data_IF_689344333740
#
_entry.id   IF_689344333740
#
_cell.length_a   1.000
_cell.length_b   1.000
_cell.length_c   1.000
_cell.angle_alpha   90.00
_cell.angle_beta   90.00
_cell.angle_gamma   90.00
#
_symmetry.space_group_name_H-M   'P 1'
#
loop_
_entity.id
_entity.type
_entity.pdbx_description
1 polymer ?
#
# COMPACT_ATOMS: atom_id res chain seq x y z
N UNK A 1 17.48 -10.54 -55.01
CA UNK A 1 16.19 -10.20 -54.51
C UNK A 1 14.84 -10.88 -54.71
N UNK A 2 14.88 -12.10 -54.66
CA UNK A 2 14.41 -13.52 -54.58
C UNK A 2 13.45 -14.39 -53.34
N UNK A 3 14.35 -14.23 -52.09
CA UNK A 3 14.37 -14.75 -51.06
C UNK A 3 13.99 -14.29 -49.76
N UNK A 4 13.64 -13.16 -50.07
CA UNK A 4 13.02 -12.19 -48.84
C UNK A 4 11.65 -12.57 -48.44
N UNK A 5 10.84 -13.20 -49.61
CA UNK A 5 9.62 -12.93 -50.06
C UNK A 5 8.86 -14.40 -48.89
N UNK A 6 9.59 -15.20 -49.45
CA UNK A 6 9.07 -16.86 -48.39
C UNK A 6 9.12 -16.80 -46.91
N UNK A 7 10.35 -15.68 -46.73
CA UNK A 7 10.36 -15.93 -45.11
C UNK A 7 9.18 -14.70 -44.25
N UNK A 8 8.72 -13.80 -45.07
CA UNK A 8 7.73 -12.63 -44.78
C UNK A 8 6.18 -13.51 -44.77
N UNK A 9 6.36 -14.17 -45.48
CA UNK A 9 4.76 -14.80 -45.74
C UNK A 9 4.53 -16.05 -44.75
N UNK A 10 5.91 -17.25 -44.44
CA UNK A 10 6.11 -18.16 -43.59
C UNK A 10 5.49 -17.00 -42.25
N UNK A 11 5.54 -16.10 -41.79
CA UNK A 11 5.25 -15.24 -40.27
C UNK A 11 3.94 -15.07 -40.72
N UNK A 12 3.22 -14.97 -41.68
CA UNK A 12 1.67 -14.27 -41.83
C UNK A 12 0.82 -15.40 -41.49
N UNK A 13 1.23 -16.59 -42.03
CA UNK A 13 0.23 -17.83 -41.78
C UNK A 13 0.43 -18.35 -40.46
N UNK A 14 1.01 -18.13 -39.32
CA UNK A 14 0.38 -18.29 -37.96
C UNK A 14 0.12 -17.68 -37.39
N UNK A 15 0.10 -16.00 -37.67
CA UNK A 15 -1.02 -14.95 -37.32
C UNK A 15 -2.11 -15.29 -37.68
N UNK A 16 -1.95 -15.43 -38.18
CA UNK A 16 -3.54 -15.74 -39.02
C UNK A 16 -4.60 -16.59 -38.28
N UNK A 17 -3.49 -17.90 -38.03
CA UNK A 17 -4.05 -19.02 -37.26
C UNK A 17 -4.37 -18.58 -36.07
N UNK A 18 -3.98 -17.64 -35.39
CA UNK A 18 -3.80 -17.44 -34.24
C UNK A 18 -5.26 -16.42 -33.81
N UNK A 19 -5.21 -15.49 -34.98
CA UNK A 19 -6.28 -14.34 -35.11
C UNK A 19 -7.84 -15.69 -35.41
N UNK A 20 -7.48 -16.43 -36.12
CA UNK A 20 -8.76 -16.95 -36.36
C UNK A 20 -9.30 -18.41 -35.03
N UNK A 21 -8.41 -18.34 -33.87
CA UNK A 21 -8.63 -19.23 -32.81
C UNK A 21 -9.52 -18.47 -31.75
N UNK A 22 -9.03 -17.28 -31.59
CA UNK A 22 -9.23 -15.99 -30.62
C UNK A 22 -11.05 -15.37 -31.15
N UNK A 23 -11.57 -15.99 -32.57
CA UNK A 23 -13.00 -15.33 -33.05
C UNK A 23 -14.14 -16.28 -32.59
N UNK A 24 -13.43 -17.49 -32.08
CA UNK A 24 -14.78 -18.72 -32.29
C UNK A 24 -15.24 -18.93 -30.50
N UNK A 25 -14.50 -17.71 -29.66
CA UNK A 25 -15.22 -17.59 -28.30
C UNK A 25 -16.02 -16.31 -28.24
N UNK A 26 -17.05 -16.33 -27.76
CA UNK A 26 -17.76 -14.64 -27.54
C UNK A 26 -18.20 -13.59 -28.77
N UNK A 27 -19.35 -13.31 -29.15
CA UNK A 27 -20.55 -12.65 -28.95
C UNK A 27 -21.90 -12.66 -29.97
N UNK A 28 -22.47 -13.67 -29.77
CA UNK A 28 -23.90 -13.37 -30.63
C UNK A 28 -24.80 -11.88 -30.06
N UNK A 29 -24.07 -10.46 -30.24
CA UNK A 29 -25.80 -9.71 -29.92
C UNK A 29 -25.00 -8.67 -31.45
N UNK A 30 -25.89 -8.21 -32.34
CA UNK A 30 -25.75 -7.03 -32.97
C UNK A 30 -26.38 -5.94 -32.79
N UNK A 31 -26.38 -4.86 -32.52
CA UNK A 31 -26.92 -3.59 -32.05
C UNK A 31 -26.46 -2.30 -33.91
N UNK A 32 -27.47 -2.43 -34.31
CA UNK A 32 -27.55 -1.68 -35.61
C UNK A 32 -27.84 -0.27 -35.24
N UNK A 33 -27.12 0.76 -35.62
CA UNK A 33 -26.89 2.12 -35.07
C UNK A 33 -27.15 2.85 -36.33
N UNK A 34 -28.00 3.33 -36.94
CA UNK A 34 -28.42 4.06 -37.69
C UNK A 34 -27.96 5.30 -38.52
N UNK A 35 -27.59 6.00 -39.17
CA UNK A 35 -26.96 7.17 -39.40
C UNK A 35 -28.31 8.42 -39.61
N UNK A 36 -27.50 9.33 -38.82
CA UNK A 36 -28.70 10.89 -39.17
C UNK A 36 -28.08 11.77 -39.24
N UNK A 37 -28.20 12.32 -40.59
CA UNK A 37 -27.76 13.52 -41.42
C UNK A 37 -28.41 14.66 -40.41
N UNK A 38 -28.11 15.65 -40.30
CA UNK A 38 -28.21 16.64 -39.44
C UNK A 38 -28.35 17.82 -40.23
N UNK A 39 -29.84 18.45 -40.95
CA UNK A 39 -29.82 19.63 -41.76
C UNK A 39 -29.64 20.79 -40.58
N UNK A 40 -28.25 21.66 -41.52
CA UNK A 40 -28.13 23.20 -40.94
C UNK A 40 -28.82 24.00 -41.55
N UNK A 41 -30.13 24.49 -40.72
CA UNK A 41 -30.45 25.59 -41.09
C UNK A 41 -29.87 26.91 -40.56
N UNK A 42 -29.30 27.27 -41.64
CA UNK A 42 -28.95 28.88 -41.62
C UNK A 42 -30.10 30.28 -41.30
N UNK A 43 -29.62 30.40 -39.96
CA UNK A 43 -30.08 31.67 -39.54
C UNK A 43 -29.47 33.24 -40.20
N UNK A 44 -29.82 33.31 -41.19
CA UNK A 44 -29.06 34.72 -41.67
C UNK A 44 -30.19 35.19 -41.53
N UNK A 45 -29.99 36.88 -40.74
CA UNK A 45 -31.56 37.98 -40.71
C UNK A 45 -31.30 38.58 -41.94
N UNK A 46 -32.21 38.12 -42.96
CA UNK A 46 -32.48 39.16 -44.03
C UNK A 46 -32.64 40.81 -43.71
N UNK A 47 -32.10 41.69 -43.90
CA UNK A 47 -32.71 42.77 -43.67
C UNK A 47 -33.81 43.64 -44.61
N UNK A 48 -34.15 43.70 -43.95
CA UNK A 48 -35.75 44.25 -44.69
C UNK A 48 -35.91 45.54 -44.54
N UNK A 49 -35.87 46.43 -45.63
CA UNK A 49 -35.96 48.15 -45.41
C UNK A 49 -37.58 48.79 -44.45
N UNK A 50 -36.56 49.05 -43.21
CA UNK A 50 -37.68 49.15 -42.14
C UNK A 50 -38.01 50.47 -42.88
N UNK A 51 -39.81 51.11 -43.54
CA UNK A 51 -40.12 51.90 -43.71
C UNK A 51 -40.07 52.78 -42.70
N UNK A 52 -39.61 54.14 -42.73
CA UNK A 52 -39.60 55.04 -41.53
C UNK A 52 -40.75 55.89 -41.31
N UNK A 53 -41.67 54.93 -40.20
CA UNK A 53 -42.84 55.73 -39.63
C UNK A 53 -42.67 56.99 -38.95
N UNK A 54 -43.71 58.06 -40.56
CA UNK A 54 -43.64 59.28 -39.70
C UNK A 54 -44.38 59.63 -38.40
N UNK A 55 -44.18 58.79 -37.03
CA UNK A 55 -44.41 59.62 -35.91
C UNK A 55 -43.67 59.79 -35.06
N UNK A 56 -42.80 60.44 -35.92
CA UNK A 56 -41.32 60.98 -34.88
C UNK A 56 -41.40 62.46 -34.45
N UNK A 57 -42.85 63.46 -34.70
CA UNK A 57 -43.51 64.46 -34.09
C UNK A 57 -44.26 64.50 -33.38
N UNK A 58 -45.30 63.17 -32.95
CA UNK A 58 -46.38 63.38 -32.14
C UNK A 58 -45.84 63.27 -30.62
N UNK A 59 -46.14 64.28 -30.03
CA UNK A 59 -45.79 64.56 -28.48
C UNK A 59 -46.16 63.35 -27.77
N UNK A 60 -47.49 63.03 -27.98
CA UNK A 60 -47.87 61.91 -26.93
C UNK A 60 -46.78 60.31 -26.98
N UNK A 61 -46.21 60.13 -28.77
CA UNK A 61 -44.97 59.23 -29.17
C UNK A 61 -43.91 59.66 -28.73
N UNK A 62 -43.44 60.81 -28.74
CA UNK A 62 -42.09 61.72 -27.62
C UNK A 62 -42.16 61.25 -26.44
N UNK A 63 -42.99 61.56 -26.01
CA UNK A 63 -42.97 60.88 -24.25
C UNK A 63 -42.95 59.81 -23.91
N UNK A 64 -43.39 58.34 -24.87
CA UNK A 64 -42.95 57.41 -24.67
C UNK A 64 -41.68 56.66 -25.25
N UNK A 65 -41.23 57.40 -26.13
CA UNK A 65 -40.04 57.56 -26.20
C UNK A 65 -39.09 57.76 -25.72
N UNK A 66 -39.06 58.60 -25.23
CA UNK A 66 -38.28 59.36 -23.80
C UNK A 66 -38.77 58.53 -22.93
N UNK A 67 -39.51 57.81 -22.25
CA UNK A 67 -39.98 57.29 -21.14
C UNK A 67 -39.21 55.70 -21.38
N UNK A 68 -39.02 55.68 -22.60
CA UNK A 68 -38.71 53.97 -22.93
C UNK A 68 -37.45 53.61 -23.25
N UNK A 69 -36.68 55.40 -24.08
CA UNK A 69 -35.07 55.36 -23.76
C UNK A 69 -34.45 55.53 -21.85
N UNK A 70 -35.72 56.25 -21.55
CA UNK A 70 -34.54 56.72 -19.73
C UNK A 70 -34.48 55.10 -19.24
N UNK A 71 -36.31 53.95 -19.18
CA UNK A 71 -36.08 52.74 -18.46
C UNK A 71 -34.77 52.00 -19.33
N UNK A 72 -34.40 52.12 -20.59
CA UNK A 72 -33.57 51.14 -21.46
C UNK A 72 -32.21 51.47 -21.19
N UNK A 73 -32.03 52.94 -21.15
CA UNK A 73 -30.83 53.15 -20.11
C UNK A 73 -30.67 52.79 -18.68
N UNK A 74 -31.48 52.89 -18.13
CA UNK A 74 -31.35 52.40 -16.84
C UNK A 74 -31.19 50.69 -16.46
N UNK A 75 -31.75 49.84 -17.29
CA UNK A 75 -31.53 48.66 -17.49
C UNK A 75 -29.66 48.11 -17.97
N UNK A 76 -29.85 48.99 -18.63
CA UNK A 76 -28.26 48.60 -19.68
C UNK A 76 -27.14 49.38 -18.79
N UNK A 77 -27.24 49.86 -17.51
CA UNK A 77 -26.70 50.21 -16.57
C UNK A 77 -26.78 49.33 -15.45
N UNK A 78 -27.74 48.85 -15.12
CA UNK A 78 -27.85 47.64 -14.44
C UNK A 78 -27.42 46.59 -14.25
N UNK A 79 -27.96 46.46 -15.77
CA UNK A 79 -26.76 44.90 -16.60
C UNK A 79 -25.32 45.36 -16.87
N UNK A 80 -24.69 46.16 -17.04
CA UNK A 80 -23.17 46.67 -17.24
C UNK A 80 -22.74 46.10 -15.79
N UNK A 81 -23.23 46.78 -14.76
CA UNK A 81 -23.07 46.52 -13.33
C UNK A 81 -23.06 45.34 -12.81
N UNK A 82 -24.04 44.70 -13.00
CA UNK A 82 -24.24 43.04 -12.93
C UNK A 82 -23.11 42.29 -13.79
N UNK A 83 -22.89 42.82 -15.00
CA UNK A 83 -21.50 42.14 -15.93
C UNK A 83 -20.82 42.52 -15.20
N UNK A 84 -19.75 43.36 -14.93
CA UNK A 84 -18.79 43.59 -14.48
C UNK A 84 -18.47 42.89 -12.60
N UNK A 85 -19.52 43.11 -11.87
CA UNK A 85 -19.63 42.22 -10.94
C UNK A 85 -18.68 40.91 -11.06
N UNK A 86 -19.42 40.16 -11.88
CA UNK A 86 -19.11 39.18 -12.56
C UNK A 86 -17.69 38.64 -13.17
N UNK A 87 -17.55 39.87 -13.99
CA UNK A 87 -16.03 39.36 -14.62
C UNK A 87 -15.41 39.62 -13.48
N UNK A 88 -15.37 40.28 -12.52
CA UNK A 88 -14.33 40.41 -11.49
C UNK A 88 -14.03 39.38 -10.60
N UNK A 89 -15.58 38.97 -10.34
CA UNK A 89 -15.38 37.57 -9.44
C UNK A 89 -14.47 36.42 -10.44
N UNK A 90 -14.78 35.86 -11.68
CA UNK A 90 -14.00 35.13 -12.45
C UNK A 90 -12.56 35.40 -12.38
N UNK A 91 -11.62 36.75 -12.59
CA UNK A 91 -11.04 36.96 -12.62
C UNK A 91 -9.92 36.64 -11.51
N UNK A 92 -10.95 37.01 -9.99
CA UNK A 92 -10.30 36.65 -8.95
C UNK A 92 -10.14 35.34 -8.17
N UNK A 93 -11.35 34.37 -8.94
CA UNK A 93 -11.26 33.14 -9.06
C UNK A 93 -10.10 32.45 -9.86
N UNK A 94 -9.57 32.50 -11.12
CA UNK A 94 -9.01 32.61 -11.94
C UNK A 94 -7.06 32.92 -11.07
N UNK A 95 -7.10 34.37 -10.49
CA UNK A 95 -5.81 34.09 -10.15
C UNK A 95 -5.74 33.46 -8.88
N UNK A 96 -6.66 32.94 -8.21
CA UNK A 96 -6.68 32.21 -7.21
C UNK A 96 -5.93 31.01 -7.14
N UNK A 97 -6.69 30.24 -8.76
CA UNK A 97 -6.44 28.84 -8.85
C UNK A 97 -4.96 29.02 -9.90
N UNK A 98 -4.49 29.98 -10.29
CA UNK A 98 -3.41 30.15 -10.73
C UNK A 98 -2.23 30.23 -9.96
N UNK A 99 -2.48 30.85 -8.56
CA UNK A 99 -1.60 30.65 -7.27
C UNK A 99 -1.69 29.77 -6.60
N UNK A 100 -2.48 28.75 -6.90
CA UNK A 100 -2.60 27.25 -6.26
C UNK A 100 -1.82 26.40 -7.09
N UNK A 101 -2.14 26.85 -8.42
CA UNK A 101 -0.89 26.11 -9.61
C UNK A 101 0.69 26.20 -9.08
N UNK A 102 0.82 27.62 -9.33
CA UNK A 102 2.09 27.71 -9.35
C UNK A 102 2.66 27.47 -7.97
N UNK A 103 2.28 27.22 -6.72
CA UNK A 103 2.84 26.63 -5.40
C UNK A 103 2.90 25.14 -5.26
N UNK A 104 1.61 25.05 -6.23
CA UNK A 104 2.00 23.19 -6.39
C UNK A 104 2.74 22.94 -7.44
N UNK A 105 3.41 23.19 -8.41
CA UNK A 105 4.48 23.23 -9.42
C UNK A 105 6.05 23.64 -8.79
N UNK A 106 6.20 24.69 -7.97
CA UNK A 106 7.18 24.51 -6.50
C UNK A 106 7.26 23.95 -6.02
N UNK A 107 6.19 23.13 -5.28
CA UNK A 107 6.40 22.19 -4.51
C UNK A 107 7.24 20.92 -5.19
N UNK A 108 6.81 20.31 -6.03
CA UNK A 108 6.64 19.41 -7.46
C UNK A 108 8.85 19.53 -7.91
N UNK A 109 8.79 20.47 -8.17
CA UNK A 109 9.90 20.63 -8.34
C UNK A 109 11.13 20.99 -7.93
N UNK A 110 10.93 20.94 -6.24
CA UNK A 110 11.73 21.03 -5.24
C UNK A 110 11.73 19.86 -4.96
N UNK A 111 11.12 18.68 -4.64
CA UNK A 111 11.04 17.25 -4.91
C UNK A 111 11.38 16.65 -5.55
N UNK A 112 11.47 17.24 -6.93
CA UNK A 112 12.58 16.75 -8.14
C UNK A 112 13.75 17.14 -8.39
N UNK A 113 14.22 18.19 -7.71
CA UNK A 113 15.29 18.60 -7.48
C UNK A 113 16.23 17.69 -6.49
N UNK A 114 14.89 17.20 -5.47
CA UNK A 114 15.92 16.03 -4.25
C UNK A 114 16.07 14.70 -5.00
N UNK A 115 15.50 14.56 -5.50
CA UNK A 115 15.33 13.20 -6.09
C UNK A 115 16.54 13.01 -7.51
N UNK A 116 16.44 13.86 -7.88
CA UNK A 116 17.71 14.42 -8.98
C UNK A 116 19.05 14.36 -8.49
N UNK A 117 19.08 15.05 -7.61
CA UNK A 117 20.31 15.37 -6.51
C UNK A 117 20.81 14.03 -6.02
N UNK A 118 19.61 13.60 -5.62
CA UNK A 118 20.05 11.75 -5.03
C UNK A 118 20.07 10.92 -6.22
N UNK A 119 19.76 10.67 -7.56
CA UNK A 119 20.19 10.15 -8.60
C UNK A 119 21.54 10.91 -9.35
N UNK A 120 21.99 12.04 -9.38
CA UNK A 120 23.09 12.29 -9.97
C UNK A 120 24.29 11.92 -8.78
N UNK A 121 24.21 10.99 -7.67
CA UNK A 121 25.45 10.34 -6.48
C UNK A 121 25.39 9.50 -6.92
N UNK A 122 24.34 8.63 -7.71
CA UNK A 122 24.55 7.47 -8.42
C UNK A 122 24.47 7.16 -9.56
N UNK A 123 24.46 8.27 -10.56
CA UNK A 123 24.49 8.50 -11.80
C UNK A 123 25.84 8.81 -12.71
N UNK A 124 26.96 8.96 -11.93
CA UNK A 124 28.47 9.38 -12.27
C UNK A 124 29.18 8.05 -12.73
N UNK A 125 28.40 7.48 -13.66
CA UNK A 125 29.22 6.29 -14.49
C UNK A 125 28.52 6.24 -15.51
N UNK A 126 29.03 6.54 -17.25
CA UNK A 126 28.61 5.87 -18.39
C UNK A 126 28.20 7.21 -19.23
N UNK A 127 28.82 8.54 -19.94
CA UNK A 127 28.21 9.07 -20.75
C UNK A 127 27.85 8.03 -22.14
N UNK A 128 26.58 7.81 -22.88
CA UNK A 128 25.97 7.28 -23.81
C UNK A 128 25.09 7.59 -24.38
N UNK A 129 24.60 8.85 -24.94
CA UNK A 129 23.32 9.33 -25.75
C UNK A 129 23.16 7.74 -27.01
N UNK A 130 22.69 6.99 -26.24
CA UNK A 130 21.69 6.22 -27.20
C UNK A 130 20.44 5.25 -26.48
N UNK A 131 20.68 5.22 -25.17
CA UNK A 131 20.08 3.88 -24.72
C UNK A 131 18.91 4.27 -23.72
N UNK A 132 18.03 5.03 -23.64
CA UNK A 132 17.52 6.00 -22.98
C UNK A 132 15.41 5.51 -22.98
N UNK A 133 15.47 4.97 -23.77
CA UNK A 133 13.91 4.52 -23.66
C UNK A 133 13.73 3.02 -22.88
N UNK A 134 14.70 2.35 -22.57
CA UNK A 134 14.68 0.72 -22.31
C UNK A 134 15.29 0.13 -20.91
N UNK A 135 15.93 1.40 -20.17
CA UNK A 135 16.45 1.67 -19.30
C UNK A 135 15.88 2.24 -17.68
N UNK A 136 15.20 2.89 -17.80
CA UNK A 136 14.42 3.87 -17.00
C UNK A 136 13.50 3.19 -15.72
N UNK A 137 12.78 1.86 -16.87
CA UNK A 137 11.57 0.84 -16.44
C UNK A 137 11.82 0.16 -15.44
N UNK A 138 13.54 -0.68 -15.56
CA UNK A 138 13.79 -1.38 -14.42
C UNK A 138 14.97 -1.02 -13.43
N UNK A 139 14.97 0.51 -13.55
CA UNK A 139 15.73 0.90 -12.47
C UNK A 139 14.66 1.14 -11.51
N UNK A 140 13.56 2.24 -11.76
CA UNK A 140 12.48 2.51 -10.84
C UNK A 140 11.78 1.49 -10.32
N UNK A 141 11.78 0.32 -10.49
CA UNK A 141 10.98 -0.75 -10.43
C UNK A 141 11.72 -1.64 -9.42
N UNK A 142 13.12 -1.69 -9.21
CA UNK A 142 14.10 -2.21 -8.51
C UNK A 142 14.32 -0.99 -7.46
N UNK A 143 14.33 -0.41 -6.96
CA UNK A 143 14.34 0.57 -6.08
C UNK A 143 12.68 0.32 -5.37
N UNK A 144 11.69 0.87 -6.00
CA UNK A 144 10.36 0.38 -5.54
C UNK A 144 10.31 -1.28 -4.47
N UNK A 145 10.96 -2.10 -5.50
CA UNK A 145 11.04 -3.51 -4.87
C UNK A 145 11.43 -3.70 -3.54
N UNK A 146 12.77 -2.82 -3.39
CA UNK A 146 13.26 -2.71 -2.22
C UNK A 146 12.88 -1.90 -0.85
N UNK A 147 12.39 -0.93 -1.74
CA UNK A 147 11.11 -0.11 -0.35
C UNK A 147 9.87 -1.24 -0.30
N UNK A 148 9.97 -2.02 -1.01
CA UNK A 148 8.61 -2.91 -0.58
C UNK A 148 9.50 -3.74 0.54
N UNK A 149 10.55 -4.65 0.10
CA UNK A 149 10.53 -5.37 0.56
C UNK A 149 11.17 -4.95 2.17
N UNK A 150 11.69 -3.78 2.37
CA UNK A 150 12.39 -3.48 3.90
C UNK A 150 10.79 -3.27 4.75
N UNK A 151 9.62 -2.36 4.00
CA UNK A 151 8.33 -2.40 4.38
C UNK A 151 7.56 -3.64 5.25
N UNK A 152 7.83 -4.87 4.43
CA UNK A 152 7.89 -6.18 4.22
C UNK A 152 8.15 -6.90 5.86
N UNK A 153 9.90 -6.32 5.87
CA UNK A 153 10.27 -6.70 6.92
C UNK A 153 10.46 -6.23 8.25
N UNK A 154 9.85 -4.81 8.15
CA UNK A 154 9.45 -4.03 9.24
C UNK A 154 8.08 -4.75 10.11
N UNK A 155 7.17 -4.66 8.96
CA UNK A 155 6.23 -5.32 9.16
C UNK A 155 6.13 -6.71 9.97
N UNK A 156 6.75 -7.39 8.88
CA UNK A 156 7.27 -9.35 9.65
C UNK A 156 7.28 -9.56 11.12
N UNK A 157 8.59 -8.51 11.28
CA UNK A 157 9.05 -8.14 12.84
C UNK A 157 8.39 -7.64 13.46
N UNK A 158 7.41 -6.70 13.09
CA UNK A 158 6.18 -6.60 14.18
C UNK A 158 5.26 -7.31 14.51
N UNK A 159 4.70 -8.54 13.54
CA UNK A 159 4.01 -9.52 13.56
C UNK A 159 4.74 -10.46 14.51
N UNK A 160 5.89 -10.63 13.98
CA UNK A 160 6.45 -11.64 14.82
C UNK A 160 6.79 -11.51 16.32
N UNK A 161 6.81 -10.26 16.56
CA UNK A 161 7.28 -9.71 18.26
C UNK A 161 5.62 -9.69 19.23
N UNK A 162 5.20 -9.83 18.22
CA UNK A 162 3.36 -9.52 18.85
C UNK A 162 3.39 -11.21 19.39
N UNK A 163 3.09 -12.17 18.23
CA UNK A 163 3.28 -13.28 18.85
C UNK A 163 4.27 -14.09 19.72
N UNK A 164 4.99 -13.87 19.72
CA UNK A 164 6.06 -14.51 20.29
C UNK A 164 5.99 -13.77 21.75
N UNK A 165 5.71 -12.61 22.15
CA UNK A 165 5.01 -11.77 23.12
C UNK A 165 4.05 -13.05 23.97
N UNK A 166 2.84 -12.89 23.16
CA UNK A 166 2.25 -14.50 23.75
C UNK A 166 2.10 -15.19 24.00
N UNK A 167 3.07 -15.75 22.85
CA UNK A 167 3.51 -17.04 23.42
C UNK A 167 4.44 -17.28 24.52
N UNK A 168 5.18 -16.22 24.79
CA UNK A 168 6.15 -16.31 26.02
C UNK A 168 5.23 -16.63 27.12
N UNK A 169 4.24 -15.38 27.46
CA UNK A 169 3.53 -15.27 28.42
C UNK A 169 2.96 -16.29 28.36
N UNK A 170 2.34 -16.78 27.81
CA UNK A 170 1.42 -18.32 28.14
C UNK A 170 2.71 -19.38 28.33
N UNK A 171 3.55 -19.53 28.07
CA UNK A 171 4.73 -20.63 28.53
C UNK A 171 5.16 -20.86 29.83
N UNK A 172 5.40 -19.11 30.40
CA UNK A 172 5.78 -18.31 31.46
C UNK A 172 4.67 -18.62 32.70
N UNK A 173 3.43 -18.79 32.03
CA UNK A 173 2.43 -18.98 33.06
C UNK A 173 2.13 -20.42 33.43
N UNK A 174 3.07 -21.26 32.16
CA UNK A 174 2.26 -22.21 32.64
C UNK A 174 3.72 -23.26 33.06
N UNK A 175 5.04 -22.55 33.24
CA UNK A 175 6.19 -22.86 33.70
C UNK A 175 5.80 -22.63 35.30
N UNK A 176 5.35 -21.56 35.33
CA UNK A 176 4.59 -21.00 36.82
C UNK A 176 4.13 -21.78 37.88
N UNK A 177 3.16 -22.64 36.80
CA UNK A 177 1.99 -23.86 37.61
C UNK A 177 2.83 -24.97 37.71
N UNK A 178 3.55 -25.50 36.71
CA UNK A 178 3.95 -26.72 36.72
C UNK A 178 5.48 -26.31 37.75
N UNK A 179 6.14 -25.71 37.93
CA UNK A 179 7.06 -25.53 38.80
C UNK A 179 6.28 -25.17 40.42
N UNK A 180 5.27 -24.75 40.26
CA UNK A 180 5.01 -24.90 42.17
C UNK A 180 4.13 -26.52 42.12
N UNK A 181 3.69 -26.97 41.37
CA UNK A 181 3.04 -28.48 41.48
C UNK A 181 4.33 -28.87 42.23
N UNK A 182 5.74 -28.88 41.24
CA UNK A 182 6.66 -29.96 41.81
C UNK A 182 7.60 -29.54 42.67
N UNK A 183 7.61 -28.27 43.13
CA UNK A 183 8.46 -27.97 44.21
C UNK A 183 7.21 -27.98 45.07
N UNK A 184 5.85 -27.19 45.87
CA UNK A 184 5.23 -27.33 46.95
C UNK A 184 4.55 -28.61 47.03
N UNK A 185 4.02 -29.24 45.87
CA UNK A 185 3.59 -30.73 45.67
C UNK A 185 1.93 -30.23 46.01
N UNK A 186 1.54 -28.65 45.64
CA UNK A 186 0.40 -28.12 45.53
C UNK A 186 -0.14 -28.09 44.65
N UNK A 187 -1.69 -29.00 44.03
CA UNK A 187 -2.34 -29.23 43.29
C UNK A 187 -3.50 -27.47 42.76
N UNK A 188 -4.28 -27.00 44.21
CA UNK A 188 -4.83 -26.56 43.86
C UNK A 188 -4.72 -25.66 45.23
N UNK A 189 -5.21 -24.33 44.85
CA UNK A 189 -5.29 -23.19 46.32
C UNK A 189 -6.42 -22.59 46.26
N UNK A 190 -7.09 -23.29 47.37
CA UNK A 190 -8.23 -22.56 48.19
C UNK A 190 -9.60 -22.96 46.79
N UNK A 191 -9.03 -24.06 46.84
CA UNK A 191 -10.44 -24.87 45.78
C UNK A 191 -9.97 -24.58 44.73
N UNK A 192 -9.55 -23.93 44.25
CA UNK A 192 -8.76 -23.32 42.69
C UNK A 192 -7.82 -23.86 42.28
N UNK A 193 -7.97 -24.53 40.46
CA UNK A 193 -6.74 -25.13 39.95
C UNK A 193 -5.76 -24.07 40.04
N UNK A 194 -4.98 -24.27 40.01
CA UNK A 194 -3.54 -22.91 39.59
C UNK A 194 -2.90 -22.52 38.63
N UNK A 195 -3.67 -23.22 37.19
CA UNK A 195 -3.99 -22.59 36.48
C UNK A 195 -4.86 -21.37 36.36
N UNK A 196 -5.96 -21.66 36.79
CA UNK A 196 -7.12 -20.31 36.87
C UNK A 196 -6.36 -19.29 37.77
N UNK A 197 -5.68 -19.31 38.54
CA UNK A 197 -5.12 -18.40 39.22
C UNK A 197 -4.02 -17.74 38.90
N UNK A 198 -2.70 -18.42 38.13
CA UNK A 198 -1.59 -17.75 37.91
C UNK A 198 -1.85 -17.84 35.91
N UNK A 199 -2.28 -16.81 35.38
CA UNK A 199 -2.31 -16.47 33.95
C UNK A 199 -1.61 -15.41 33.84
N UNK A 200 -1.34 -15.23 32.33
CA UNK A 200 -0.47 -14.59 31.39
C UNK A 200 -0.33 -13.12 32.44
N UNK A 201 -1.28 -12.66 32.91
CA UNK A 201 -0.83 -11.20 33.47
C UNK A 201 -0.54 -11.32 34.83
N UNK A 202 -0.54 -12.71 35.65
CA UNK A 202 0.37 -12.24 36.79
C UNK A 202 1.32 -13.33 37.11
N UNK A 203 1.58 -14.06 36.23
CA UNK A 203 2.77 -14.97 36.89
C UNK A 203 4.13 -14.72 37.12
N UNK A 204 4.10 -13.29 36.94
CA UNK A 204 5.70 -12.35 37.82
C UNK A 204 5.66 -12.18 38.59
N UNK A 205 4.16 -11.79 39.12
CA UNK A 205 3.70 -11.25 40.64
C UNK A 205 3.91 -12.42 41.61
N UNK A 206 5.77 -11.85 42.04
CA UNK A 206 5.80 -12.70 43.42
C UNK A 206 5.10 -12.31 44.83
N UNK A 207 4.62 -11.62 45.11
CA UNK A 207 3.59 -11.16 46.04
C UNK A 207 2.46 -12.02 46.11
N UNK A 208 1.76 -11.64 45.27
CA UNK A 208 0.55 -12.56 44.81
C UNK A 208 0.55 -14.38 44.28
N UNK A 209 1.95 -14.56 44.12
CA UNK A 209 2.40 -15.87 44.48
C UNK A 209 2.76 -16.64 45.97
N UNK A 210 3.45 -15.49 45.96
CA UNK A 210 4.00 -15.91 47.74
C UNK A 210 3.17 -16.17 48.44
N UNK A 211 1.80 -14.92 48.74
CA UNK A 211 0.63 -14.89 49.41
C UNK A 211 -0.36 -16.18 49.20
N UNK A 212 -0.50 -16.65 48.05
CA UNK A 212 -1.60 -17.28 47.80
C UNK A 212 -0.67 -19.30 48.15
N UNK A 213 0.36 -19.38 47.99
CA UNK A 213 1.41 -20.69 48.39
C UNK A 213 1.52 -20.16 49.92
N UNK A 214 1.69 -18.87 50.32
CA UNK A 214 1.30 -18.88 52.20
C UNK A 214 -0.16 -19.15 52.88
N UNK A 215 -0.81 -19.19 52.39
CA UNK A 215 -2.42 -19.14 52.29
C UNK A 215 -2.80 -20.50 52.72
N UNK A 216 -1.88 -21.12 51.24
CA UNK A 216 -1.97 -22.56 51.57
C UNK A 216 -1.16 -23.53 52.71
N UNK A 217 -0.30 -22.88 52.65
CA UNK A 217 0.66 -23.72 53.94
C UNK A 217 0.12 -23.27 55.17
N UNK A 218 -0.42 -22.34 55.38
CA UNK A 218 -1.67 -21.88 56.47
C UNK A 218 -2.49 -23.15 56.59
N UNK A 219 -3.45 -23.16 55.52
CA UNK A 219 -4.28 -24.02 55.61
C UNK A 219 -4.28 -25.34 56.09
N UNK A 220 -2.98 -25.46 55.89
CA UNK A 220 -2.54 -27.46 55.64
C UNK A 220 -1.92 -27.36 57.03
N UNK A 221 -2.21 -26.50 58.08
CA UNK A 221 -1.78 -27.13 59.37
C UNK A 221 -0.30 -27.47 59.86
N UNK A 222 0.76 -27.12 59.06
CA UNK A 222 1.94 -27.98 59.21
C UNK A 222 2.47 -27.95 60.32
N UNK A 223 2.41 -28.96 61.24
CA UNK A 223 2.74 -29.29 62.58
C UNK A 223 4.96 -29.34 62.92
N UNK A 224 5.46 -28.43 63.30
CA UNK A 224 6.89 -28.00 63.48
C UNK A 224 7.74 -29.34 63.83
N UNK A 225 7.31 -30.28 64.45
CA UNK A 225 7.74 -31.67 64.90
C UNK A 225 6.82 -32.68 65.50
N UNK A 226 6.58 -33.58 64.48
CA UNK A 226 6.18 -35.02 64.95
C UNK A 226 5.31 -35.70 63.41
N UNK A 227 5.93 -36.54 63.61
CA UNK A 227 5.42 -38.13 62.17
C UNK A 227 3.83 -38.13 61.85
N UNK A 228 3.03 -37.34 61.34
CA UNK A 228 1.80 -37.54 60.79
C UNK A 228 1.57 -36.87 59.69
N UNK A 229 1.68 -37.55 58.43
CA UNK A 229 0.98 -37.34 56.98
C UNK A 229 1.22 -35.98 56.49
N UNK A 230 2.58 -35.58 56.76
CA UNK A 230 2.82 -34.07 55.88
C UNK A 230 2.77 -33.90 54.95
N UNK A 231 1.64 -33.22 54.62
CA UNK A 231 1.49 -32.46 53.26
C UNK A 231 2.68 -32.31 52.19
N UNK A 232 3.21 -32.14 50.86
CA UNK A 232 4.32 -31.93 50.45
C UNK A 232 5.27 -30.41 50.99
N UNK A 233 4.23 -29.37 50.63
CA UNK A 233 4.44 -28.00 51.43
C UNK A 233 5.03 -28.24 52.53
N UNK A 234 4.20 -28.72 53.46
CA UNK A 234 5.22 -28.61 54.96
C UNK A 234 6.62 -29.44 55.09
N UNK A 235 6.80 -30.51 54.40
CA UNK A 235 8.28 -30.89 54.26
C UNK A 235 9.36 -30.21 53.85
N UNK A 236 8.79 -29.05 52.55
CA UNK A 236 9.90 -28.51 51.80
C UNK A 236 10.35 -27.21 52.54
N UNK A 237 8.67 -26.72 53.23
CA UNK A 237 9.24 -25.34 54.14
C UNK A 237 10.30 -25.75 55.60
N UNK A 238 10.23 -26.99 56.11
CA UNK A 238 10.73 -27.51 56.80
C UNK A 238 12.47 -27.76 56.59
N UNK A 239 12.61 -28.57 55.28
CA UNK A 239 13.72 -28.77 55.01
C UNK A 239 14.81 -27.73 54.46
N UNK A 240 13.74 -26.65 53.96
CA UNK A 240 14.37 -25.45 53.57
C UNK A 240 15.11 -24.44 54.57
N UNK A 241 14.18 -24.97 55.91
CA UNK A 241 14.45 -23.51 57.22
C UNK A 241 15.95 -24.03 57.72
N UNK A 242 15.82 -25.59 57.85
CA UNK A 242 16.79 -26.82 58.23
C UNK A 242 18.45 -26.21 58.07
N UNK A 243 18.18 -26.29 56.31
CA UNK A 243 19.29 -25.58 55.88
C UNK A 243 19.76 -24.43 55.78
N UNK A 244 19.07 -23.94 56.16
CA UNK A 244 19.35 -22.07 56.15
C UNK A 244 19.72 -21.86 57.97
N UNK A 245 19.69 -22.90 58.28
CA UNK A 245 20.24 -23.04 59.79
C UNK A 245 21.56 -23.42 59.75
N UNK A 246 22.49 -23.89 58.99
CA UNK A 246 23.85 -24.70 58.78
C UNK A 246 24.73 -23.28 57.86
N UNK A 247 24.62 -22.42 58.43
CA UNK A 247 25.60 -21.02 57.87
C UNK A 247 26.79 -21.61 58.58
N UNK A 248 27.92 -20.63 58.19
CA UNK A 248 29.25 -21.10 58.96
C UNK A 248 29.44 -20.43 60.02
N UNK A 249 29.85 -21.38 61.14
CA UNK A 249 29.85 -21.92 62.64
C UNK A 249 30.09 -20.59 63.70
N UNK A 250 29.49 -18.69 63.35
CA UNK A 250 30.35 -17.79 64.31
C UNK A 250 28.89 -16.93 63.82
N UNK A 251 27.90 -16.90 63.91
CA UNK A 251 26.96 -16.10 63.38
C UNK A 251 25.50 -16.38 64.06
N UNK A 252 24.83 -16.03 64.98
CA UNK A 252 23.40 -16.46 65.72
C UNK A 252 22.50 -17.18 64.53
N UNK A 253 22.08 -18.32 64.95
CA UNK A 253 20.98 -18.59 64.34
C UNK A 253 19.62 -17.65 63.63
N UNK A 254 20.09 -17.24 62.96
CA UNK A 254 18.82 -16.80 62.23
C UNK A 254 17.61 -17.43 62.25
N UNK A 255 16.65 -17.56 62.97
CA UNK A 255 15.37 -18.41 62.79
C UNK A 255 14.99 -17.57 61.52
N UNK A 256 15.11 -18.12 60.39
CA UNK A 256 14.36 -18.00 59.31
C UNK A 256 12.44 -18.00 59.05
N UNK A 257 12.30 -16.77 59.07
CA UNK A 257 10.49 -17.47 59.27
C UNK A 257 10.34 -18.24 58.02
N UNK A 258 9.28 -19.58 58.33
CA UNK A 258 8.49 -20.03 56.87
C UNK A 258 8.68 -18.94 55.91
N UNK A 259 7.98 -18.07 56.25
CA UNK A 259 7.56 -16.94 54.84
C UNK A 259 8.69 -16.17 53.72
N UNK A 260 9.70 -16.30 54.93
CA UNK A 260 11.09 -16.07 54.12
C UNK A 260 11.55 -17.00 53.26
N UNK A 261 11.37 -18.25 53.43
CA UNK A 261 11.37 -19.93 52.66
C UNK A 261 10.89 -19.60 51.84
N UNK A 262 9.41 -19.38 51.49
CA UNK A 262 8.09 -19.60 50.55
C UNK A 262 8.59 -18.33 49.58
N UNK A 263 8.59 -17.08 50.21
CA UNK A 263 9.48 -16.03 49.35
C UNK A 263 10.45 -16.73 48.56
N UNK A 264 11.59 -16.68 48.87
CA UNK A 264 12.47 -17.37 48.18
C UNK A 264 12.58 -18.57 47.39
N UNK A 265 12.06 -19.54 47.58
CA UNK A 265 11.09 -20.53 46.35
C UNK A 265 10.64 -19.81 45.07
N UNK A 266 9.65 -18.87 45.82
CA UNK A 266 8.99 -18.67 44.70
C UNK A 266 9.79 -17.59 43.76
N UNK A 267 10.52 -16.91 44.46
CA UNK A 267 11.58 -16.00 43.58
C UNK A 267 12.47 -17.00 42.56
N UNK A 268 12.60 -17.89 42.95
CA UNK A 268 13.46 -19.01 42.30
C UNK A 268 12.66 -19.72 41.02
N UNK A 269 11.31 -19.77 41.27
CA UNK A 269 10.30 -20.50 40.47
C UNK A 269 10.18 -19.30 39.10
N UNK A 270 9.14 -18.20 39.78
CA UNK A 270 9.65 -16.89 38.85
C UNK A 270 10.58 -16.57 37.77
N UNK A 271 11.83 -16.76 38.45
CA UNK A 271 12.85 -16.15 37.88
C UNK A 271 13.28 -17.16 36.56
N UNK A 272 12.97 -18.31 36.52
CA UNK A 272 12.90 -19.60 35.94
C UNK A 272 11.94 -19.59 35.26
N UNK A 273 10.83 -18.88 35.37
CA UNK A 273 9.56 -18.88 34.37
C UNK A 273 9.68 -18.13 33.56
N UNK A 274 9.85 -17.08 33.83
CA UNK A 274 11.03 -15.69 33.07
C UNK A 274 11.84 -15.75 32.20
N UNK A 275 13.06 -16.89 32.51
CA UNK A 275 13.75 -17.28 31.43
C UNK A 275 12.89 -18.11 30.44
N UNK A 276 11.92 -18.88 30.74
CA UNK A 276 11.29 -19.49 29.79
C UNK A 276 10.40 -18.84 28.85
N UNK A 277 9.95 -17.54 29.38
CA UNK A 277 8.90 -16.90 28.55
C UNK A 277 9.92 -16.16 27.37
N UNK A 278 10.98 -15.42 28.08
CA UNK A 278 12.68 -14.47 27.29
C UNK A 278 12.36 -15.39 26.33
N UNK A 279 12.84 -17.29 26.55
CA UNK A 279 13.69 -18.33 25.55
C UNK A 279 12.11 -18.19 24.06
N UNK A 280 11.12 -18.57 24.86
CA UNK A 280 10.00 -18.84 24.12
C UNK A 280 9.43 -17.88 23.29
N UNK A 281 9.34 -16.46 23.87
CA UNK A 281 9.40 -15.39 23.02
C UNK A 281 10.25 -15.63 21.53
N UNK A 282 11.46 -15.18 22.11
CA UNK A 282 12.66 -15.04 21.12
C UNK A 282 12.44 -16.35 20.11
N UNK A 283 11.95 -17.44 19.91
CA UNK A 283 12.28 -18.31 19.58
C UNK A 283 10.91 -18.15 18.59
N UNK A 284 9.69 -17.82 18.94
CA UNK A 284 8.33 -17.73 18.19
C UNK A 284 8.51 -17.08 17.55
N UNK A 285 8.97 -15.67 17.80
CA UNK A 285 9.40 -14.29 17.51
C UNK A 285 10.30 -14.26 15.80
N UNK A 286 11.35 -15.19 16.28
CA UNK A 286 12.12 -15.24 15.25
C UNK A 286 11.41 -16.27 14.18
N UNK A 287 10.55 -17.60 14.23
CA UNK A 287 9.86 -18.42 13.73
C UNK A 287 8.59 -17.45 12.82
N UNK A 288 7.78 -16.85 13.50
CA UNK A 288 7.19 -15.86 12.93
C UNK A 288 7.58 -14.90 12.12
N UNK A 289 8.48 -14.42 12.60
CA UNK A 289 9.71 -13.05 11.46
C UNK A 289 9.44 -13.94 10.42
N UNK A 290 10.16 -15.18 10.20
CA UNK A 290 10.65 -16.36 8.92
C UNK A 290 9.70 -16.55 8.32
N UNK A 291 8.52 -16.77 8.80
CA UNK A 291 7.30 -17.21 8.04
C UNK A 291 6.54 -15.63 7.50
N UNK A 292 6.51 -14.85 7.89
CA UNK A 292 6.19 -13.49 7.59
C UNK A 292 6.50 -12.69 6.56
N UNK A 293 8.04 -12.55 6.67
CA UNK A 293 8.69 -12.38 5.62
C UNK A 293 8.87 -13.28 4.58
N UNK A 294 8.55 -14.48 4.41
CA UNK A 294 8.62 -15.25 3.25
C UNK A 294 7.22 -15.36 2.76
N UNK A 295 6.26 -14.94 3.11
CA UNK A 295 4.83 -15.04 2.97
C UNK A 295 4.81 -13.67 1.81
N UNK A 296 5.21 -12.25 2.78
CA UNK A 296 5.08 -10.97 1.98
C UNK A 296 5.89 -10.76 0.94
N UNK A 297 7.73 -12.23 0.83
CA UNK A 297 8.09 -11.83 -0.20
C UNK A 297 7.55 -12.60 -1.67
N UNK A 298 6.51 -13.59 -1.44
CA UNK A 298 5.86 -13.82 -2.37
C UNK A 298 5.21 -13.06 -2.66
N UNK A 299 4.40 -12.37 -2.06
CA UNK A 299 3.08 -11.44 -2.58
C UNK A 299 4.37 -10.35 -3.49
N UNK A 300 5.04 -10.29 -2.82
CA UNK A 300 6.08 -9.01 -3.54
C UNK A 300 6.38 -9.09 -5.37
N UNK A 301 7.00 -10.22 -4.89
CA UNK A 301 7.34 -11.29 -6.20
C UNK A 301 6.32 -11.65 -7.49
N UNK A 302 5.21 -11.78 -6.98
CA UNK A 302 4.32 -12.18 -7.60
C UNK A 302 3.49 -10.69 -8.09
N UNK A 303 3.84 -9.77 -7.45
CA UNK A 303 2.82 -8.97 -8.27
C UNK A 303 4.17 -7.83 -9.02
N UNK A 304 5.52 -8.18 -8.42
CA UNK A 304 6.43 -7.53 -9.69
C UNK A 304 6.28 -8.67 -11.14
N UNK A 305 6.14 -10.31 -10.99
CA UNK A 305 6.01 -11.06 -12.14
C UNK A 305 4.54 -10.17 -12.85
N UNK A 306 3.71 -10.44 -12.54
CA UNK A 306 2.54 -9.47 -13.00
C UNK A 306 2.63 -7.83 -13.68
N UNK A 307 3.13 -7.28 -13.17
CA UNK A 307 3.98 -5.95 -13.42
C UNK A 307 4.42 -6.00 -14.61
N UNK A 308 5.49 -7.03 -14.56
CA UNK A 308 6.73 -6.90 -16.35
C UNK A 308 6.32 -7.94 -17.58
N UNK A 309 5.04 -8.58 -16.78
CA UNK A 309 4.12 -9.53 -18.42
C UNK A 309 3.45 -8.55 -18.79
N UNK A 310 2.64 -7.50 -17.92
CA UNK A 310 2.08 -6.07 -18.74
C UNK A 310 3.44 -5.20 -19.58
N UNK A 311 4.18 -4.95 -18.65
CA UNK A 311 5.40 -4.37 -19.77
C UNK A 311 5.80 -4.66 -21.03
N UNK A 312 5.80 -5.82 -20.57
CA UNK A 312 6.51 -7.06 -21.82
C UNK A 312 4.86 -7.12 -22.89
N UNK A 313 4.45 -6.86 -22.28
CA UNK A 313 2.90 -7.30 -23.29
C UNK A 313 2.67 -6.00 -24.26
N UNK A 314 3.20 -4.78 -23.48
CA UNK A 314 2.95 -3.19 -24.32
C UNK A 314 3.79 -3.12 -25.04
N UNK A 315 5.36 -3.48 -24.81
CA UNK A 315 6.28 -3.51 -25.65
C UNK A 315 6.39 -4.53 -27.31
N UNK A 316 5.71 -5.56 -26.73
CA UNK A 316 5.45 -6.27 -28.04
C UNK A 316 3.97 -5.33 -28.88
N UNK A 317 3.23 -4.72 -28.35
CA UNK A 317 2.30 -4.49 -29.22
C UNK A 317 2.61 -2.87 -29.98
N UNK A 318 3.99 -2.24 -28.98
CA UNK A 318 4.54 -1.04 -29.70
C UNK A 318 4.85 -1.43 -31.11
N UNK A 319 6.23 -2.77 -31.13
CA UNK A 319 6.38 -3.56 -31.93
C UNK A 319 5.59 -3.40 -33.30
N UNK A 320 4.50 -4.61 -33.01
CA UNK A 320 3.83 -4.74 -34.40
C UNK A 320 3.50 -3.43 -34.72
N UNK A 321 2.77 -2.26 -33.65
CA UNK A 321 2.54 -1.22 -34.80
C UNK A 321 3.15 -0.77 -35.38
N UNK A 322 4.88 -0.62 -35.15
CA UNK A 322 5.70 0.30 -35.60
C UNK A 322 6.39 -0.86 -36.77
N UNK A 323 5.85 -1.87 -37.12
CA UNK A 323 6.08 -2.68 -38.21
C UNK A 323 5.08 -2.55 -39.25
N UNK A 324 3.99 -2.48 -38.48
CA UNK A 324 2.85 -1.94 -39.33
C UNK A 324 2.95 -1.10 -40.69
N UNK A 325 3.49 0.21 -39.44
CA UNK A 325 3.79 1.48 -40.18
C UNK A 325 4.86 1.11 -40.99
N UNK A 326 5.72 0.40 -41.08
CA UNK A 326 7.14 0.47 -41.82
C UNK A 326 6.36 -0.41 -43.19
N UNK A 327 5.51 -1.37 -43.14
CA UNK A 327 4.61 -2.08 -44.16
C UNK A 327 4.39 -1.19 -45.05
N UNK A 328 3.41 -0.47 -44.59
CA UNK A 328 2.41 0.46 -45.20
C UNK A 328 3.40 1.50 -45.85
N UNK A 329 4.35 1.81 -45.12
CA UNK A 329 5.11 3.16 -45.54
C UNK A 329 6.19 2.67 -46.95
N UNK A 330 6.47 1.01 -46.98
CA UNK A 330 7.57 0.69 -47.69
C UNK A 330 6.55 0.28 -49.14
N UNK A 331 5.10 0.14 -48.75
CA UNK A 331 4.10 0.19 -50.11
C UNK A 331 3.99 1.08 -50.95
N UNK A 332 3.97 2.34 -49.72
CA UNK A 332 3.19 3.80 -50.33
C UNK A 332 4.51 4.43 -51.08
N UNK A 333 5.75 4.10 -50.64
CA UNK A 333 7.23 5.01 -51.22
C UNK A 333 7.30 3.47 -52.95
N UNK A 334 6.85 2.17 -52.73
CA UNK A 334 7.25 1.81 -54.26
C UNK A 334 6.19 2.04 -55.12
N UNK A 335 4.89 2.52 -54.67
CA UNK A 335 4.07 3.34 -55.87
C UNK A 335 4.56 4.61 -55.97
N UNK A 336 4.81 5.47 -54.95
CA UNK A 336 5.43 6.34 -55.65
C UNK A 336 6.44 6.56 -56.81
N UNK A 337 7.66 5.58 -56.08
CA UNK A 337 8.84 5.49 -57.37
C UNK A 337 8.06 4.80 -58.74
N UNK A 338 7.03 3.74 -58.92
CA UNK A 338 6.87 3.18 -59.97
C UNK A 338 6.12 4.91 -60.53
N UNK A 339 5.01 5.40 -60.26
CA UNK A 339 4.43 6.59 -60.81
C UNK A 339 5.69 7.40 -60.93
N UNK A 340 6.65 7.74 -60.76
CA UNK A 340 7.79 9.06 -61.41
C UNK A 340 8.22 8.12 -62.35
N UNK A 341 8.88 6.73 -62.36
CA UNK A 341 9.65 6.04 -63.75
C UNK A 341 8.28 6.01 -64.91
N UNK A 342 7.49 5.32 -64.25
CA UNK A 342 5.96 5.70 -65.55
C UNK A 342 5.91 7.78 -66.45
N UNK A 343 6.33 8.04 -65.54
CA UNK A 343 5.85 9.53 -65.91
C UNK A 343 7.53 10.28 -66.75
N UNK A 344 8.84 9.57 -66.87
CA UNK A 344 9.99 9.49 -67.49
C UNK A 344 10.16 8.93 -68.42
N UNK A 345 8.85 8.09 -68.84
CA UNK A 345 8.68 7.18 -70.06
C UNK A 345 7.95 7.94 -70.50
N UNK A 346 6.74 8.83 -70.54
CA UNK A 346 5.56 9.36 -70.89
C UNK A 346 6.64 10.51 -71.28
N UNK A 347 7.46 11.35 -70.82
CA UNK A 347 7.95 12.54 -71.07
C UNK A 347 8.99 11.94 -72.28
N UNK A 348 9.90 11.46 -72.15
CA UNK A 348 10.89 10.50 -73.39
C UNK A 348 10.00 10.76 -74.64
N UNK A 349 8.50 10.49 -74.66
CA UNK A 349 8.01 9.99 -75.77
C UNK A 349 7.68 11.16 -76.54
N UNK A 350 7.22 11.99 -75.36
CA UNK A 350 6.43 13.17 -75.92
C UNK A 350 7.81 14.73 -76.68
N UNK A 351 8.98 14.06 -76.49
CA UNK A 351 10.18 15.10 -76.85
C UNK A 351 10.82 14.22 -78.19
N UNK A 352 10.34 13.44 -78.66
CA UNK A 352 10.96 12.92 -80.24
C UNK A 352 9.53 12.99 -80.76
#
# INVERSE_FOLDING_TARGET
>A
MKLHYTKILLFSLPLNILVTSSSYENNKNKAYITEHTPITTSRVLSECDIKTSFYDNDADMKSVKEKFDRQTSQRFEEYEERMNTKRQKCKEQCDKDIQEIILKDKTEKSLAEKVEKGCLKCGCGLGGIAAIVGIIGPIAVNEWTKAALLAAKSSAIADGLAEGKIAGDIAGAAEVVKLIESTFGVKNIGGHELGSMFTVTNYTNETMISGSIQAEYIASKCVALGAGGEKPICNLVTQRALVAMKGPETVRVAVVSDMDVIKTAVKEIVTKATSTAETTKAQVALSKTTEFETAKKVVIDATYASCQTAIIASVVAILIIVLVMVIIYLILRYRRKKKMNKKQQYTKLLNQ
#
